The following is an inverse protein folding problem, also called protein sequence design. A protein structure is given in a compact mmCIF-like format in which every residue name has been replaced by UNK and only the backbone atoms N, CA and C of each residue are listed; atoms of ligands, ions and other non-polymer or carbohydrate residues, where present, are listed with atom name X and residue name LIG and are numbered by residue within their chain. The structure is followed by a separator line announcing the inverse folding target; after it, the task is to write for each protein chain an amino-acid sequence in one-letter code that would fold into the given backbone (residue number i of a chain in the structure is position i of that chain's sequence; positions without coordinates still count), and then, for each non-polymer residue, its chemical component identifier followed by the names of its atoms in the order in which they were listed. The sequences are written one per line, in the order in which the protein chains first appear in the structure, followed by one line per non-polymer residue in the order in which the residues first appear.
data_IF_410976371648
#
_entry.id   IF_410976371648
#
_cell.length_a   1.000
_cell.length_b   1.000
_cell.length_c   1.000
_cell.angle_alpha   90.00
_cell.angle_beta   90.00
_cell.angle_gamma   90.00
#
_symmetry.space_group_name_H-M   'P 1'
#
loop_
_entity.id
_entity.type
_entity.pdbx_description
1 polymer ?
#
# COMPACT_ATOMS: atom_id res chain seq x y z
N UNK A 1 -12.12 -7.26 16.25
CA UNK A 1 -11.84 -6.49 15.47
C UNK A 1 -12.84 -5.25 15.34
N UNK A 2 -12.74 -3.79 14.98
CA UNK A 2 -13.89 -2.75 15.00
C UNK A 2 -13.87 -3.00 13.62
N UNK A 3 -14.84 -2.75 12.60
CA UNK A 3 -14.93 -2.57 11.19
C UNK A 3 -13.73 -2.13 10.59
N UNK A 4 -13.57 -2.38 8.80
CA UNK A 4 -12.73 -1.85 8.72
C UNK A 4 -12.82 -0.59 7.87
N UNK A 5 -12.26 0.94 8.21
CA UNK A 5 -13.15 1.99 7.57
C UNK A 5 -11.88 2.33 6.04
N UNK A 6 -12.82 2.53 4.94
CA UNK A 6 -12.27 3.10 3.65
C UNK A 6 -12.21 4.84 4.02
N UNK A 7 -11.22 5.51 3.60
CA UNK A 7 -11.36 6.78 3.84
C UNK A 7 -10.32 6.80 4.28
N UNK A 8 -10.00 8.10 4.69
CA UNK A 8 -9.49 9.05 6.08
C UNK A 8 -9.90 8.28 7.18
N UNK A 9 -9.04 8.35 8.53
CA UNK A 9 -9.18 8.07 9.65
C UNK A 9 -9.03 9.25 10.58
N UNK A 10 -9.97 9.82 11.27
CA UNK A 10 -10.30 10.33 12.64
C UNK A 10 -9.53 11.84 12.18
N UNK A 11 -8.98 12.80 12.22
CA UNK A 11 -8.15 13.80 12.06
C UNK A 11 -6.94 13.98 11.16
N UNK A 12 -6.76 13.49 10.61
CA UNK A 12 -5.26 12.23 10.42
C UNK A 12 -5.21 13.22 8.37
N UNK A 13 -4.41 14.03 8.12
CA UNK A 13 -4.49 14.49 7.03
C UNK A 13 -3.13 14.31 5.96
N UNK A 14 -3.19 14.05 5.08
CA UNK A 14 -1.67 13.67 4.06
C UNK A 14 -0.67 14.80 4.64
N UNK A 15 0.42 14.74 4.65
CA UNK A 15 1.92 15.20 5.61
C UNK A 15 1.82 14.93 6.84
N UNK A 16 0.93 13.94 7.10
CA UNK A 16 1.07 13.72 9.15
C UNK A 16 1.91 12.64 8.75
N UNK A 17 2.68 12.57 10.21
CA UNK A 17 3.64 11.55 10.30
C UNK A 17 4.13 10.92 11.37
N UNK A 18 4.54 9.27 11.38
CA UNK A 18 4.49 8.69 12.24
C UNK A 18 5.80 8.15 12.01
N UNK A 19 6.38 8.04 13.67
CA UNK A 19 7.97 7.39 14.01
C UNK A 19 8.37 5.96 13.90
N UNK A 20 7.03 5.32 13.74
CA UNK A 20 6.97 3.65 13.33
C UNK A 20 6.12 2.74 13.29
N UNK A 21 5.83 1.64 12.67
CA UNK A 21 5.13 0.79 12.30
C UNK A 21 3.57 0.64 13.36
N UNK A 22 4.03 0.88 14.77
CA UNK A 22 3.10 0.49 15.86
C UNK A 22 2.35 1.96 16.18
N UNK A 23 2.74 2.73 16.05
CA UNK A 23 2.03 4.07 16.02
C UNK A 23 0.86 4.30 14.69
N UNK A 24 1.42 4.08 13.40
CA UNK A 24 0.46 3.79 12.59
C UNK A 24 -0.91 2.94 12.78
N UNK A 25 -0.57 1.65 13.28
CA UNK A 25 -1.42 0.80 13.92
C UNK A 25 -2.36 1.09 15.28
N UNK A 26 -1.88 1.73 16.00
CA UNK A 26 -2.66 2.42 17.13
C UNK A 26 -3.63 3.39 16.69
N UNK A 27 -2.80 4.28 15.87
CA UNK A 27 -3.51 5.11 14.89
C UNK A 27 -4.68 5.34 14.04
N UNK A 28 -4.59 3.79 13.31
CA UNK A 28 -5.56 3.12 12.35
C UNK A 28 -5.46 2.98 11.41
N UNK A 29 -4.29 4.09 10.91
CA UNK A 29 -4.20 4.52 9.46
C UNK A 29 -3.49 3.40 8.67
N UNK A 30 -2.66 2.53 9.25
CA UNK A 30 -2.31 1.45 8.51
C UNK A 30 -1.89 -0.27 10.08
N UNK A 31 -3.42 -0.88 10.06
CA UNK A 31 -3.19 -1.58 11.41
C UNK A 31 -2.38 -2.70 11.66
N UNK A 32 -1.81 -3.64 10.33
CA UNK A 32 -0.65 -4.26 9.96
C UNK A 32 0.70 -3.71 11.01
N UNK A 33 0.91 -4.57 12.00
CA UNK A 33 2.60 -3.75 11.87
C UNK A 33 3.75 -4.17 11.23
N UNK A 34 3.54 -5.18 10.28
CA UNK A 34 4.73 -5.94 9.24
C UNK A 34 3.94 -5.49 8.03
N UNK A 35 3.24 -6.24 7.50
CA UNK A 35 2.38 -6.10 6.27
C UNK A 35 2.47 -5.38 5.26
N UNK A 36 2.81 -4.66 4.55
CA UNK A 36 2.58 -3.44 3.50
C UNK A 36 0.98 -3.61 2.92
N UNK A 37 -0.09 -4.45 2.86
CA UNK A 37 -1.11 -4.29 2.35
C UNK A 37 -1.99 -4.32 3.86
N UNK A 38 -2.68 -3.58 3.79
CA UNK A 38 -4.00 -3.75 5.36
C UNK A 38 -5.34 -4.08 3.98
N UNK A 39 -5.85 -5.26 4.54
CA UNK A 39 -6.84 -5.50 3.60
C UNK A 39 -7.65 -7.15 3.84
N UNK A 40 -8.90 -7.53 3.31
CA UNK A 40 -8.83 -9.07 3.12
C UNK A 40 -9.25 -8.91 1.76
N UNK A 41 -9.60 -10.37 0.95
CA UNK A 41 -10.21 -10.39 0.04
C UNK A 41 -11.72 -10.15 -0.33
N UNK A 42 -12.42 -9.82 0.76
CA UNK A 42 -13.96 -9.76 0.66
C UNK A 42 -14.41 -8.57 0.92
N UNK A 43 -13.24 -7.87 1.53
CA UNK A 43 -13.89 -6.08 1.57
C UNK A 43 -13.25 -5.19 0.72
N UNK A 44 -11.74 -5.65 0.75
CA UNK A 44 -10.71 -4.41 -0.03
C UNK A 44 -9.42 -4.59 1.10
N UNK A 45 -8.95 -3.83 0.07
CA UNK A 45 -7.67 -2.69 1.27
C UNK A 45 -7.77 -1.87 1.29
N UNK A 46 -7.90 -1.69 2.67
CA UNK A 46 -7.93 -0.12 3.44
C UNK A 46 -6.60 0.82 3.54
N UNK A 47 -5.58 0.28 3.68
CA UNK A 47 -4.14 1.16 3.63
C UNK A 47 -3.05 0.21 3.16
N UNK A 48 -2.03 0.97 2.01
CA UNK A 48 -1.19 0.27 2.13
C UNK A 48 0.13 1.30 2.23
N UNK A 49 1.55 1.01 2.65
CA UNK A 49 2.74 1.01 3.03
C UNK A 49 4.05 0.86 1.65
N UNK A 50 4.42 2.03 1.66
CA UNK A 50 5.44 1.82 0.56
C UNK A 50 6.77 1.72 1.53
N UNK A 51 7.83 0.89 1.62
CA UNK A 51 8.82 1.30 2.19
C UNK A 51 10.08 1.15 1.41
N UNK A 52 10.25 0.91 0.35
CA UNK A 52 11.28 0.77 -0.44
C UNK A 52 11.47 -0.83 0.21
N UNK A 53 10.66 -1.49 0.11
CA UNK A 53 11.12 -3.13 0.34
C UNK A 53 11.02 -3.68 -1.02
N UNK A 54 10.16 -3.63 -2.07
CA UNK A 54 9.97 -3.87 -3.55
C UNK A 54 10.97 -3.02 -4.34
N UNK A 55 11.77 -3.53 -5.54
CA UNK A 55 12.31 -2.75 -6.36
C UNK A 55 11.33 -2.48 -7.61
N UNK A 56 10.32 -2.88 -7.52
CA UNK A 56 9.53 -2.62 -8.60
C UNK A 56 8.28 -1.48 -8.26
N UNK A 57 8.63 -1.17 -6.57
CA UNK A 57 8.09 -0.04 -6.59
C UNK A 57 7.91 1.38 -7.15
N UNK A 58 7.33 2.56 -7.29
CA UNK A 58 7.34 3.43 -8.13
C UNK A 58 6.37 4.58 -7.48
N UNK A 59 6.82 5.46 -6.94
CA UNK A 59 6.23 6.78 -6.53
C UNK A 59 6.66 8.21 -6.81
N UNK A 60 5.49 8.16 -7.80
CA UNK A 60 5.69 9.51 -8.97
C UNK A 60 4.23 10.37 -8.54
N UNK A 61 4.47 12.05 -9.06
CA UNK A 61 3.63 13.09 -8.43
C UNK A 61 1.80 12.42 -8.87
N UNK A 62 1.67 12.41 -9.84
CA UNK A 62 0.52 11.56 -10.80
C UNK A 62 0.03 10.11 -10.30
N UNK A 63 0.64 9.31 -10.00
CA UNK A 63 0.77 7.81 -9.54
C UNK A 63 1.41 6.98 -8.48
N UNK A 64 1.17 6.28 -8.52
CA UNK A 64 1.96 4.95 -7.64
C UNK A 64 2.06 4.02 -8.19
N UNK A 65 3.32 2.78 -8.74
CA UNK A 65 2.87 1.08 -9.16
C UNK A 65 3.84 0.75 -7.61
N UNK A 66 2.40 0.06 -7.21
CA UNK A 66 2.57 -0.97 -6.73
C UNK A 66 2.77 -2.49 -6.19
N UNK A 67 3.91 -3.12 -5.70
CA UNK A 67 3.64 -4.49 -6.26
C UNK A 67 3.34 -4.97 -4.95
N UNK A 68 2.67 -6.08 -5.85
CA UNK A 68 2.20 -6.96 -4.73
C UNK A 68 3.19 -7.90 -3.65
N UNK A 69 2.08 -8.34 -2.61
CA UNK A 69 2.98 -9.33 -1.70
C UNK A 69 2.90 -10.91 -2.40
N UNK A 70 4.69 -11.19 -1.73
CA UNK A 70 5.00 -12.42 -2.26
C UNK A 70 5.72 -13.04 -2.94
N UNK A 71 6.48 -14.21 -2.70
CA UNK A 71 7.33 -14.77 -3.80
C UNK A 71 9.15 -13.76 -3.50
N UNK A 72 9.21 -13.52 -2.18
CA UNK A 72 10.15 -12.80 -1.62
C UNK A 72 11.19 -14.22 -0.77
N UNK A 73 12.32 -13.78 -0.66
CA UNK A 73 13.07 -14.33 0.43
C UNK A 73 13.02 -13.93 1.73
N UNK A 74 13.18 -14.01 2.62
CA UNK A 74 12.68 -13.56 4.04
C UNK A 74 13.58 -12.68 4.72
N UNK A 75 15.27 -13.14 4.07
CA UNK A 75 16.28 -12.69 4.88
C UNK A 75 16.71 -11.77 4.03
N UNK A 76 16.73 -11.58 2.51
CA UNK A 76 17.29 -10.64 1.89
C UNK A 76 15.85 -9.83 1.21
N UNK A 77 15.06 -10.21 1.48
CA UNK A 77 14.33 -9.46 0.86
C UNK A 77 13.85 -9.73 -1.23
N UNK A 78 14.97 -10.37 -1.19
CA UNK A 78 14.40 -10.05 -2.99
C UNK A 78 13.53 -11.34 -3.63
N UNK A 79 12.83 -10.88 -4.63
CA UNK A 79 12.00 -11.65 -5.45
C UNK A 79 12.70 -13.35 -5.62
N UNK A 80 12.23 -14.34 -5.46
CA UNK A 80 13.18 -15.17 -6.27
C UNK A 80 11.94 -16.43 -6.15
N UNK A 81 10.93 -15.91 -6.70
CA UNK A 81 9.72 -17.21 -7.49
C UNK A 81 8.84 -15.67 -7.77
N UNK A 82 7.86 -16.42 -8.80
CA UNK A 82 6.56 -15.13 -9.36
C UNK A 82 5.69 -15.34 -8.09
N UNK A 83 5.12 -14.49 -8.21
CA UNK A 83 3.82 -14.00 -7.37
C UNK A 83 2.77 -14.85 -7.35
N UNK A 84 2.00 -15.30 -6.20
CA UNK A 84 0.73 -15.92 -6.66
C UNK A 84 -0.13 -14.76 -6.13
N UNK A 85 -1.62 -14.97 -6.78
CA UNK A 85 -2.53 -14.57 -6.02
C UNK A 85 -3.11 -14.27 -4.75
N UNK A 86 -2.33 -14.19 -3.74
CA UNK A 86 -2.53 -14.13 -2.58
C UNK A 86 -3.52 -13.26 -2.03
N UNK A 87 -4.24 -13.87 -0.71
CA UNK A 87 -4.93 -12.91 -0.17
C UNK A 87 -5.16 -11.33 -0.22
N UNK A 88 -3.56 -11.08 -0.07
CA UNK A 88 -3.57 -9.53 0.09
C UNK A 88 -3.59 -8.80 -1.29
N UNK A 89 -3.07 -9.72 -1.91
CA UNK A 89 -3.11 -9.17 -3.57
C UNK A 89 -4.90 -9.01 -3.94
N UNK A 90 -5.67 -9.95 -3.94
CA UNK A 90 -6.77 -9.80 -4.09
C UNK A 90 -7.36 -8.91 -3.32
N UNK A 91 -7.18 -8.33 -2.24
CA UNK A 91 -7.92 -7.02 -1.62
C UNK A 91 -7.25 -5.90 -2.25
N UNK A 92 -6.56 -5.80 -3.21
CA UNK A 92 -5.85 -4.86 -4.28
C UNK A 92 -6.79 -5.10 -5.11
N UNK A 93 -7.05 -6.11 -5.89
CA UNK A 93 -8.02 -5.91 -7.31
C UNK A 93 -9.74 -5.92 -6.56
N UNK A 94 -10.15 -6.27 -5.26
CA UNK A 94 -11.06 -5.63 -4.88
C UNK A 94 -11.59 -4.18 -4.71
N UNK A 95 -10.83 -3.57 -3.80
CA UNK A 95 -10.49 -2.20 -4.02
C UNK A 95 -10.71 -1.54 -5.85
N UNK A 96 -9.62 -2.28 -6.48
CA UNK A 96 -9.86 -1.74 -7.93
C UNK A 96 -11.57 -1.97 -8.23
N UNK A 97 -11.90 -3.08 -8.23
CA UNK A 97 -13.22 -3.31 -8.79
C UNK A 97 -14.14 -2.50 -8.30
N UNK A 98 -14.39 -2.04 -6.76
CA UNK A 98 -15.13 -1.37 -5.99
C UNK A 98 -15.31 -0.05 -5.93
N UNK A 99 -13.85 0.47 -6.92
CA UNK A 99 -13.34 2.00 -6.50
C UNK A 99 -13.25 2.62 -5.41
N UNK A 100 -13.05 1.49 -4.15
CA UNK A 100 -12.58 1.70 -2.88
C UNK A 100 -11.31 2.68 -2.82
N UNK A 101 -11.23 3.88 -1.48
CA UNK A 101 -10.01 4.40 -1.16
C UNK A 101 -9.29 3.47 -0.43
N UNK A 102 -8.09 3.76 -0.88
CA UNK A 102 -6.50 3.37 -0.02
C UNK A 102 -5.65 4.06 0.38
N UNK A 103 -5.36 4.15 1.72
CA UNK A 103 -4.87 5.03 1.98
C UNK A 103 -3.19 4.47 2.27
N UNK A 104 -2.61 5.54 1.63
CA UNK A 104 -1.19 5.70 1.68
C UNK A 104 -0.28 5.90 2.22
N UNK A 105 0.81 5.02 2.45
CA UNK A 105 1.52 5.64 4.07
C UNK A 105 2.97 5.35 3.29
N UNK A 106 4.24 6.65 3.41
CA UNK A 106 5.03 6.28 2.48
C UNK A 106 6.43 6.27 3.65
N UNK A 107 7.60 5.59 3.58
CA UNK A 107 8.58 5.79 4.64
C UNK A 107 9.40 7.10 3.87
N UNK A 108 9.96 8.08 4.37
CA UNK A 108 10.87 9.04 3.88
C UNK A 108 11.74 9.34 5.38
N UNK A 109 12.64 10.03 4.82
CA UNK A 109 13.44 11.16 5.83
C UNK A 109 12.66 12.64 5.68
N UNK A 110 12.75 12.68 7.55
CA UNK A 110 12.18 13.20 7.98
C UNK A 110 13.31 14.13 8.98
N UNK A 111 13.65 15.64 8.88
CA UNK A 111 14.77 15.80 10.28
C UNK A 111 15.45 15.27 10.53
N UNK A 112 16.28 13.92 9.11
CA UNK A 112 17.53 13.52 9.82
C UNK A 112 16.86 11.77 10.91
N UNK A 113 15.54 11.94 10.39
CA UNK A 113 15.18 10.38 10.97
C UNK A 113 13.90 9.94 9.78
N UNK A 114 13.91 8.01 9.57
CA UNK A 114 12.88 7.63 8.99
C UNK A 114 11.72 7.30 9.38
N UNK A 115 10.85 8.43 8.93
CA UNK A 115 9.14 7.94 9.38
C UNK A 115 8.37 7.53 8.38
N UNK A 116 7.13 7.41 8.76
CA UNK A 116 5.76 7.03 7.93
C UNK A 116 5.01 8.19 7.66
N UNK A 117 4.85 8.69 6.48
CA UNK A 117 3.96 10.02 6.43
C UNK A 117 2.86 9.44 5.58
N UNK A 118 1.55 9.84 5.92
CA UNK A 118 0.09 9.67 5.29
C UNK A 118 0.23 10.46 4.12
N UNK A 119 -0.03 9.39 3.10
CA UNK A 119 0.04 10.37 1.53
C UNK A 119 -0.89 11.04 0.71
N UNK A 120 -2.36 10.65 1.82
CA UNK A 120 -3.48 10.89 1.02
C UNK A 120 -4.35 9.26 0.61
N UNK A 121 -5.39 10.17 0.20
CA UNK A 121 -6.06 8.59 -0.51
C UNK A 121 -6.10 8.31 -1.86
N UNK A 122 -5.59 6.97 -2.34
CA UNK A 122 -5.69 6.59 -3.22
C UNK A 122 -6.50 5.61 -3.95
N UNK A 123 -6.98 5.50 -5.64
CA UNK A 123 -7.48 4.25 -6.13
C UNK A 123 -7.12 3.66 -6.77
N UNK A 124 -7.44 2.34 -7.00
CA UNK A 124 -6.59 1.95 -7.59
C UNK A 124 -7.33 1.76 -8.78
N UNK A 125 -6.33 1.27 -9.70
CA UNK A 125 -7.22 2.23 -11.69
C UNK A 125 -6.36 1.26 -12.67
N UNK A 126 -5.58 0.16 -12.05
CA UNK A 126 -5.40 -1.09 -12.71
C UNK A 126 -4.05 -2.07 -11.91
N UNK A 127 -4.44 -3.53 -12.71
CA UNK A 127 -3.52 -4.47 -12.03
C UNK A 127 -2.95 -5.20 -13.33
N UNK A 128 -1.80 -5.62 -13.16
CA UNK A 128 -0.98 -6.19 -13.96
C UNK A 128 -0.20 -7.53 -13.12
N UNK A 129 -0.16 -9.08 -14.18
CA UNK A 129 0.69 -9.84 -13.58
C UNK A 129 2.20 -10.12 -14.58
N UNK A 130 2.74 -9.40 -14.16
CA UNK A 130 3.94 -9.21 -15.56
C UNK A 130 6.00 -9.37 -14.77
N UNK A 131 6.46 -9.65 -15.84
CA UNK A 131 7.93 -9.54 -15.07
C UNK A 131 8.29 -8.45 -14.29
N UNK A 132 8.91 -8.40 -12.78
CA UNK A 132 9.34 -7.82 -12.45
C UNK A 132 10.53 -7.53 -13.10
N UNK A 133 11.55 -6.65 -12.27
CA UNK A 133 13.28 -6.23 -12.69
C UNK A 133 13.65 -7.18 -12.44
N UNK A 134 13.72 -8.44 -11.21
CA UNK A 134 14.47 -9.88 -11.04
C UNK A 134 13.85 -11.00 -12.64
N UNK A 135 13.29 -10.82 -13.24
CA UNK A 135 12.92 -11.27 -13.91
C UNK A 135 11.59 -12.84 -13.56
N UNK A 136 10.98 -12.65 -12.12
CA UNK A 136 9.90 -13.05 -11.96
C UNK A 136 8.55 -12.29 -11.88
N UNK A 137 7.66 -13.62 -12.67
CA UNK A 137 6.30 -12.31 -12.15
C UNK A 137 5.78 -11.47 -11.05
N UNK A 138 5.87 -10.95 -10.83
CA UNK A 138 4.62 -9.60 -9.78
C UNK A 138 3.79 -8.84 -10.03
N UNK A 139 2.68 -9.25 -9.03
CA UNK A 139 1.37 -8.23 -9.10
C UNK A 139 1.90 -6.88 -9.44
N UNK A 140 1.48 -5.42 -10.50
CA UNK A 140 1.82 -4.64 -10.30
C UNK A 140 0.42 -3.78 -10.34
N UNK A 141 -0.08 -3.12 -9.39
CA UNK A 141 -1.00 -2.36 -8.91
C UNK A 141 -0.87 -0.76 -9.46
N UNK A 142 -1.75 0.02 -10.50
CA UNK A 142 -1.58 1.43 -10.35
C UNK A 142 -2.46 1.83 -9.49
N UNK A 143 -2.42 2.88 -8.82
CA UNK A 143 -2.95 3.55 -8.27
C UNK A 143 -2.81 5.07 -8.59
N UNK A 144 -3.62 5.85 -8.19
CA UNK A 144 -3.33 7.26 -8.89
C UNK A 144 -4.44 8.06 -7.36
N UNK A 145 -4.28 9.32 -7.37
CA UNK A 145 -4.55 10.18 -6.52
C UNK A 145 -6.22 10.35 -6.11
N UNK A 146 -6.59 9.93 -4.96
CA UNK A 146 -8.41 9.84 -5.28
C UNK A 146 -9.15 10.80 -5.38
N UNK A 147 -9.87 10.75 -6.57
CA UNK A 147 -10.89 12.20 -6.69
C UNK A 147 -11.21 12.93 -5.50
N UNK A 148 -10.70 13.77 -5.15
CA UNK A 148 -12.04 14.76 -4.69
C UNK A 148 -12.90 15.32 -4.65
N UNK A 149 -14.12 14.92 -4.69
CA UNK A 149 -15.29 15.98 -4.66
C UNK A 149 -14.89 17.51 -4.99
N UNK A 150 -15.31 17.86 -5.69
CA UNK A 150 -14.87 19.62 -5.87
C UNK A 150 -16.11 19.47 -5.10
N UNK A 151 -15.26 20.96 -3.95
CA UNK A 151 -16.39 21.39 -3.21
C UNK A 151 -17.26 21.96 -3.47
#
# INVERSE_FOLDING_TARGET
MPPRVFGHISYYLPGDVFNHRIALSRAGVHRPTRAGISGSAAEGADSIVLADQYEDDVFEEDYLMYAGHGGRDRETGHQVTDQELSPKNQALLKSQATGLPVRVVRKVAHEGNLVYRYEGLYQVVGATFEAGKSGFKVWKFRLVPFPVAPA
#
